data_IF_150350923293
#
_entry.id   IF_150350923293
#
_cell.length_a   1.000
_cell.length_b   1.000
_cell.length_c   1.000
_cell.angle_alpha   90.00
_cell.angle_beta   90.00
_cell.angle_gamma   90.00
#
_symmetry.space_group_name_H-M   'P 1'
#
loop_
_entity.id
_entity.type
_entity.pdbx_description
1 polymer ?
#
# COMPACT_ATOMS: atom_id res chain seq x y z
N UNK A 1 27.94 16.26 -26.47
CA UNK A 1 26.40 16.43 -26.02
C UNK A 1 25.76 15.47 -25.86
N UNK A 2 25.55 14.78 -25.06
CA UNK A 2 24.15 13.68 -24.80
C UNK A 2 22.95 14.08 -25.43
N UNK A 3 22.26 14.28 -26.41
CA UNK A 3 21.11 14.88 -26.59
C UNK A 3 20.25 14.35 -24.96
N UNK A 4 18.94 15.51 -24.75
CA UNK A 4 18.27 15.02 -23.04
C UNK A 4 17.26 14.03 -23.60
N UNK A 5 17.44 13.98 -24.34
CA UNK A 5 16.16 12.99 -24.66
C UNK A 5 16.88 11.36 -24.75
N UNK A 6 17.74 11.54 -25.55
CA UNK A 6 18.81 10.05 -25.17
C UNK A 6 19.58 9.78 -23.61
N UNK A 7 19.59 10.79 -23.09
CA UNK A 7 20.05 10.29 -21.33
C UNK A 7 18.95 9.98 -20.93
N UNK A 8 17.46 10.48 -21.06
CA UNK A 8 16.07 10.08 -20.06
C UNK A 8 16.00 8.85 -20.60
N UNK A 9 16.04 8.39 -21.96
CA UNK A 9 15.47 7.06 -22.15
C UNK A 9 16.97 5.89 -21.73
N UNK A 10 18.21 6.53 -21.85
CA UNK A 10 19.35 5.61 -20.76
C UNK A 10 18.98 5.46 -19.81
N UNK A 11 18.50 6.84 -18.58
CA UNK A 11 18.30 6.71 -17.23
C UNK A 11 17.15 5.63 -17.16
N UNK A 12 15.83 5.61 -18.17
CA UNK A 12 14.93 5.17 -17.20
C UNK A 12 15.60 3.48 -18.23
N UNK A 13 16.19 3.13 -19.39
CA UNK A 13 16.48 1.74 -19.37
C UNK A 13 16.93 1.08 -18.51
N UNK A 14 18.45 2.13 -17.66
CA UNK A 14 19.13 1.59 -16.69
C UNK A 14 17.91 1.39 -15.33
N UNK A 15 17.01 2.04 -15.12
CA UNK A 15 16.07 1.89 -13.98
C UNK A 15 15.43 0.42 -14.25
N UNK A 16 14.74 0.41 -15.48
CA UNK A 16 13.99 -0.93 -15.52
C UNK A 16 14.92 -2.17 -15.45
N UNK A 17 16.19 -2.33 -16.04
CA UNK A 17 17.34 -3.09 -15.72
C UNK A 17 17.37 -3.55 -14.71
N UNK A 18 17.24 -2.85 -13.59
CA UNK A 18 17.50 -3.07 -11.82
C UNK A 18 16.34 -4.64 -11.48
N UNK A 19 15.52 -3.76 -12.17
CA UNK A 19 14.28 -4.84 -11.70
C UNK A 19 14.50 -6.19 -12.59
N UNK A 20 15.31 -6.62 -13.53
CA UNK A 20 15.26 -7.75 -14.15
C UNK A 20 16.35 -8.22 -13.45
N UNK A 21 17.54 -7.56 -13.80
CA UNK A 21 18.81 -8.03 -12.81
C UNK A 21 19.07 -8.35 -11.05
N UNK A 22 18.00 -7.69 -10.47
CA UNK A 22 17.65 -8.10 -9.35
C UNK A 22 16.55 -8.76 -8.43
N UNK A 23 15.78 -9.17 -9.31
CA UNK A 23 14.82 -10.44 -9.30
C UNK A 23 15.34 -11.50 -9.10
N UNK A 24 14.91 -12.27 -8.24
CA UNK A 24 14.72 -14.20 -8.01
C UNK A 24 13.73 -14.70 -9.18
N UNK A 25 14.86 -15.51 -9.95
CA UNK A 25 13.77 -16.09 -10.90
C UNK A 25 13.09 -17.09 -9.96
N UNK A 26 13.29 -17.82 -9.34
CA UNK A 26 12.10 -19.05 -8.52
C UNK A 26 11.12 -17.98 -8.24
N UNK A 27 10.90 -17.17 -7.25
CA UNK A 27 9.70 -16.94 -6.52
C UNK A 27 9.49 -15.32 -6.97
N UNK A 28 10.62 -14.37 -7.92
CA UNK A 28 10.02 -13.18 -8.24
C UNK A 28 10.53 -11.94 -7.02
N UNK A 29 10.64 -12.43 -5.84
CA UNK A 29 10.94 -11.39 -5.00
C UNK A 29 12.11 -10.49 -5.76
N UNK A 30 12.05 -9.24 -5.40
CA UNK A 30 13.19 -7.82 -5.75
C UNK A 30 14.11 -7.73 -4.66
N UNK A 31 15.81 -7.76 -4.91
CA UNK A 31 16.28 -7.32 -3.52
C UNK A 31 16.39 -5.59 -3.61
N UNK A 32 16.03 -5.46 -2.29
CA UNK A 32 16.26 -4.03 -1.87
C UNK A 32 17.46 -3.00 -2.55
N UNK A 33 18.43 -3.03 -2.36
CA UNK A 33 19.87 -3.55 -3.07
C UNK A 33 20.30 -3.72 -4.43
N UNK A 34 21.24 -3.39 -5.10
CA UNK A 34 22.24 -4.28 -5.73
C UNK A 34 23.20 -5.26 -5.15
N UNK A 35 23.28 -4.75 -3.44
CA UNK A 35 24.87 -5.28 -2.87
C UNK A 35 24.42 -6.40 -2.72
N UNK A 36 25.25 -7.32 -2.97
CA UNK A 36 25.31 -8.71 -2.01
C UNK A 36 24.56 -9.14 -0.79
N UNK A 37 23.88 -10.37 -1.13
CA UNK A 37 23.09 -10.16 0.37
C UNK A 37 21.94 -9.07 0.97
N UNK A 38 21.62 -8.19 -0.04
CA UNK A 38 20.50 -7.18 0.26
C UNK A 38 19.34 -8.60 0.40
N UNK A 39 18.87 -7.77 1.37
CA UNK A 39 17.30 -8.19 1.90
C UNK A 39 16.67 -7.93 0.50
N UNK A 40 15.17 -8.52 0.57
CA UNK A 40 14.19 -8.42 -0.39
C UNK A 40 13.26 -6.86 0.12
N UNK A 41 13.07 -5.81 -0.48
CA UNK A 41 12.35 -4.76 0.18
C UNK A 41 10.35 -4.94 -0.62
N UNK A 42 9.26 -5.02 0.26
CA UNK A 42 7.88 -5.74 -0.35
C UNK A 42 7.68 -4.52 -1.37
N UNK A 43 8.08 -3.09 -1.02
CA UNK A 43 8.03 -1.62 -1.64
C UNK A 43 8.57 -1.67 -2.97
N UNK A 44 9.97 -2.64 -3.05
CA UNK A 44 10.80 -2.38 -4.71
C UNK A 44 10.11 -3.64 -5.69
N UNK A 45 9.35 -4.88 -4.74
CA UNK A 45 8.50 -5.37 -5.46
C UNK A 45 7.44 -5.36 -6.51
N UNK A 46 6.64 -4.24 -5.63
CA UNK A 46 6.01 -3.20 -6.15
C UNK A 46 6.01 -2.54 -7.00
N UNK A 47 6.99 -1.38 -7.03
CA UNK A 47 7.70 -0.98 -8.18
C UNK A 47 7.83 -1.93 -9.42
N UNK A 48 8.72 -3.00 -8.93
CA UNK A 48 9.33 -4.16 -10.01
C UNK A 48 7.62 -4.37 -11.18
N UNK A 49 6.87 -4.78 -10.42
CA UNK A 49 5.27 -4.77 -10.87
C UNK A 49 4.71 -3.63 -11.92
N UNK A 50 4.96 -2.60 -11.12
CA UNK A 50 4.57 -1.46 -12.28
C UNK A 50 5.34 -0.73 -13.12
N UNK A 51 6.81 -1.31 -13.02
CA UNK A 51 7.74 -1.50 -14.47
C UNK A 51 7.89 -2.38 -15.12
N UNK A 52 7.06 -3.46 -15.10
CA UNK A 52 7.21 -4.14 -16.35
C UNK A 52 5.98 -4.07 -17.29
N UNK A 53 5.14 -3.58 -17.03
CA UNK A 53 4.39 -3.20 -18.34
C UNK A 53 4.54 -2.05 -18.96
N UNK A 54 5.72 -1.06 -17.75
CA UNK A 54 6.35 -0.16 -18.82
C UNK A 54 7.85 -0.59 -20.06
N UNK A 55 7.94 -1.62 -19.25
CA UNK A 55 9.19 -2.02 -20.14
C UNK A 55 8.38 -3.10 -21.49
N UNK A 56 7.24 -3.62 -21.43
CA UNK A 56 6.61 -4.21 -22.99
C UNK A 56 6.25 -3.18 -23.60
N UNK A 57 5.94 -1.82 -23.48
CA UNK A 57 5.55 -0.80 -23.99
C UNK A 57 6.93 -0.31 -24.58
N UNK A 58 7.86 -0.24 -24.36
CA UNK A 58 9.17 0.17 -24.25
C UNK A 58 10.07 -1.08 -25.50
N UNK A 59 9.01 -2.23 -25.45
CA UNK A 59 9.93 -3.61 -26.37
C UNK A 59 11.26 -3.75 -25.51
N UNK A 60 11.38 -3.84 -24.20
CA UNK A 60 12.20 -3.82 -23.47
C UNK A 60 12.55 -5.72 -23.04
N UNK A 61 11.20 -5.73 -22.74
CA UNK A 61 10.82 -7.44 -22.50
C UNK A 61 9.52 -7.51 -23.21
N UNK A 62 9.33 -8.79 -23.31
CA UNK A 62 7.83 -9.29 -23.55
C UNK A 62 7.43 -9.49 -23.32
N UNK A 63 5.60 -9.36 -23.37
CA UNK A 63 4.87 -9.19 -22.47
C UNK A 63 4.50 -10.88 -21.95
N UNK A 64 4.41 -11.77 -22.46
CA UNK A 64 4.58 -13.23 -22.02
C UNK A 64 5.79 -13.40 -20.67
N UNK A 65 6.91 -13.11 -20.81
CA UNK A 65 7.73 -12.88 -19.62
C UNK A 65 7.84 -11.74 -18.88
N UNK A 66 6.83 -10.80 -18.85
CA UNK A 66 6.32 -9.22 -17.83
C UNK A 66 5.01 -10.11 -16.99
N UNK A 67 4.75 -11.17 -17.83
CA UNK A 67 3.11 -11.42 -17.10
C UNK A 67 3.95 -12.49 -16.29
N UNK A 68 5.09 -13.82 -16.71
CA UNK A 68 5.79 -14.62 -15.57
C UNK A 68 6.29 -13.93 -14.92
N UNK A 69 6.89 -12.94 -14.83
CA UNK A 69 7.76 -12.23 -13.62
C UNK A 69 6.53 -11.81 -12.85
N UNK A 70 5.60 -10.89 -13.08
CA UNK A 70 4.61 -10.52 -11.84
C UNK A 70 4.03 -11.70 -11.99
N UNK A 71 3.67 -13.24 -11.94
CA UNK A 71 2.64 -14.14 -11.53
C UNK A 71 3.57 -14.95 -10.51
N UNK A 72 4.60 -14.76 -10.65
CA UNK A 72 5.61 -15.60 -9.29
C UNK A 72 5.86 -14.88 -8.58
N UNK A 73 5.52 -13.56 -8.05
CA UNK A 73 6.21 -12.57 -6.94
C UNK A 73 4.20 -12.77 -6.69
N UNK A 74 3.60 -12.25 -7.48
CA UNK A 74 1.68 -12.43 -6.84
C UNK A 74 1.80 -13.96 -5.94
N UNK A 75 1.99 -15.00 -7.03
CA UNK A 75 1.99 -16.61 -6.03
C UNK A 75 2.41 -16.88 -5.03
N UNK A 76 3.94 -16.03 -5.01
CA UNK A 76 4.57 -16.24 -3.95
C UNK A 76 4.23 -15.20 -2.37
N UNK A 77 3.45 -14.45 -2.96
CA UNK A 77 2.37 -13.67 -1.66
C UNK A 77 1.12 -14.24 -1.50
N UNK A 78 0.81 -14.74 -2.27
CA UNK A 78 -0.73 -15.67 -2.22
C UNK A 78 -0.47 -16.46 -0.85
N UNK A 79 1.03 -17.50 -1.26
CA UNK A 79 0.80 -18.82 -0.89
C UNK A 79 1.75 -18.56 0.27
N UNK A 80 2.25 -17.38 0.97
CA UNK A 80 3.21 -16.95 1.80
C UNK A 80 2.26 -16.74 3.20
N UNK A 81 3.33 -17.25 4.16
CA UNK A 81 2.67 -17.78 5.78
C UNK A 81 2.30 -15.87 6.17
N UNK A 82 1.35 -15.48 6.77
CA UNK A 82 0.31 -15.15 7.34
C UNK A 82 0.01 -15.05 8.63
N UNK A 83 0.78 -15.91 9.34
CA UNK A 83 0.40 -16.17 10.78
C UNK A 83 0.54 -15.11 11.81
N UNK A 84 1.77 -14.07 11.48
CA UNK A 84 2.17 -13.32 12.04
C UNK A 84 3.31 -13.44 13.32
N UNK A 85 3.85 -14.58 12.83
CA UNK A 85 4.71 -15.16 13.81
C UNK A 85 6.14 -13.94 13.92
N UNK A 86 6.93 -14.32 14.50
CA UNK A 86 8.11 -13.71 14.30
C UNK A 86 9.14 -13.76 12.91
N UNK A 87 8.94 -14.85 12.83
CA UNK A 87 9.83 -15.29 11.09
C UNK A 87 8.97 -15.19 10.05
N UNK A 88 7.49 -15.03 9.97
CA UNK A 88 6.42 -15.59 8.87
C UNK A 88 7.06 -14.25 7.71
N UNK A 89 5.84 -14.52 6.74
CA UNK A 89 6.02 -13.30 5.65
C UNK A 89 5.54 -11.79 6.00
N UNK A 90 3.51 -12.33 6.68
CA UNK A 90 3.24 -11.30 7.07
C UNK A 90 1.80 -11.49 7.96
N UNK A 91 1.21 -10.84 8.61
CA UNK A 91 -0.51 -11.01 9.12
C UNK A 91 -1.40 -10.24 8.57
N UNK A 92 -2.68 -10.88 8.71
CA UNK A 92 -3.64 -9.84 8.22
C UNK A 92 -3.61 -9.42 7.22
N UNK A 93 -2.73 -10.00 5.64
CA UNK A 93 -2.76 -9.28 4.55
C UNK A 93 -1.75 -8.50 4.33
N UNK A 94 -1.19 -7.74 5.51
CA UNK A 94 0.22 -6.86 5.68
C UNK A 94 1.28 -7.74 5.27
N UNK A 95 2.31 -6.98 5.17
CA UNK A 95 3.71 -8.04 5.11
C UNK A 95 4.93 -7.12 5.64
N UNK A 96 5.81 -8.00 6.30
CA UNK A 96 7.02 -7.12 6.75
C UNK A 96 8.11 -6.67 5.98
N UNK A 97 8.26 -5.46 6.01
CA UNK A 97 8.85 -4.46 5.28
C UNK A 97 10.14 -5.40 4.67
N UNK A 98 11.00 -5.90 5.22
CA UNK A 98 11.62 -6.71 4.47
C UNK A 98 11.88 -7.86 4.76
N UNK A 99 12.52 -9.05 3.76
CA UNK A 99 12.42 -10.72 3.89
C UNK A 99 13.15 -11.16 3.04
N UNK A 100 13.89 -12.06 3.61
CA UNK A 100 15.06 -13.34 3.19
C UNK A 100 14.65 -13.23 1.46
N UNK A 101 15.57 -13.35 0.51
CA UNK A 101 15.68 -13.49 -0.56
C UNK A 101 14.96 -14.76 -0.79
N UNK A 102 15.25 -15.67 -0.02
CA UNK A 102 15.14 -16.88 -0.50
C UNK A 102 14.06 -17.86 -0.03
N UNK A 103 14.35 -17.27 1.47
CA UNK A 103 12.65 -18.39 1.96
C UNK A 103 11.30 -17.24 2.52
N UNK A 104 11.83 -15.87 1.87
CA UNK A 104 10.73 -15.11 2.04
C UNK A 104 10.20 -14.46 3.24
N UNK A 105 11.24 -15.24 4.33
CA UNK A 105 10.78 -14.96 5.59
C UNK A 105 10.98 -13.62 6.27
N UNK A 106 10.46 -12.79 7.20
CA UNK A 106 10.66 -11.60 7.88
C UNK A 106 12.64 -11.34 8.59
N UNK A 107 13.10 -10.39 7.84
CA UNK A 107 14.71 -10.23 8.89
C UNK A 107 14.38 -8.74 9.61
N UNK A 108 15.79 -8.79 10.51
CA UNK A 108 16.16 -7.69 10.78
C UNK A 108 15.30 -7.41 11.97
N UNK A 109 14.23 -7.81 12.29
CA UNK A 109 13.26 -7.44 12.93
C UNK A 109 12.16 -6.51 12.43
N UNK A 110 12.05 -6.42 11.07
CA UNK A 110 11.60 -5.44 10.65
C UNK A 110 10.21 -5.47 10.86
N UNK A 111 9.60 -4.08 10.62
CA UNK A 111 7.58 -3.93 10.89
C UNK A 111 7.01 -4.75 10.10
N UNK A 112 5.82 -5.48 10.56
CA UNK A 112 5.08 -5.28 9.34
C UNK A 112 4.63 -3.65 8.88
N UNK A 113 5.16 -3.50 7.66
CA UNK A 113 4.96 -2.38 7.01
C UNK A 113 3.78 -2.16 6.53
N UNK A 114 2.76 -0.93 6.67
CA UNK A 114 1.08 -0.57 6.04
C UNK A 114 1.59 -0.12 4.83
N UNK A 115 2.70 0.78 4.56
CA UNK A 115 2.80 1.85 3.49
C UNK A 115 3.44 0.95 1.99
N UNK A 116 4.16 0.30 2.63
CA UNK A 116 5.37 -0.88 1.87
C UNK A 116 4.64 -1.66 1.00
N UNK A 117 2.87 -2.44 2.13
CA UNK A 117 2.16 -3.56 1.73
C UNK A 117 1.43 -2.28 0.49
N UNK A 118 1.16 -1.29 0.85
CA UNK A 118 0.25 -0.39 0.07
C UNK A 118 0.86 -0.47 -1.30
N UNK A 119 2.15 -0.22 -1.50
CA UNK A 119 3.16 0.19 -2.71
C UNK A 119 3.00 -1.32 -3.36
N UNK A 120 3.07 -2.52 -3.03
CA UNK A 120 3.12 -3.94 -3.09
C UNK A 120 1.76 -3.94 -4.12
N UNK A 121 0.86 -3.78 -3.17
CA UNK A 121 -0.62 -4.06 -3.82
C UNK A 121 -1.24 -2.77 -5.27
N UNK A 122 -0.37 -1.76 -4.93
CA UNK A 122 -0.58 -0.81 -5.99
C UNK A 122 0.30 -1.48 -7.45
N UNK A 123 1.29 -1.86 -6.86
CA UNK A 123 1.71 -2.63 -7.98
C UNK A 123 1.40 -3.79 -8.72
N UNK A 124 0.72 -4.28 -8.33
CA UNK A 124 -0.06 -5.53 -8.08
C UNK A 124 -1.18 -5.57 -9.04
N UNK A 125 -1.99 -4.02 -8.43
CA UNK A 125 -3.40 -3.68 -9.15
C UNK A 125 -2.87 -2.78 -10.72
N UNK A 126 -1.74 -2.48 -10.64
CA UNK A 126 -1.21 -1.38 -12.07
C UNK A 126 -1.11 -2.97 -12.94
N UNK A 127 -0.30 -4.20 -12.46
CA UNK A 127 0.32 -4.75 -13.41
C UNK A 127 -0.93 -5.71 -14.03
N UNK A 128 -1.95 -5.99 -12.95
CA UNK A 128 -3.27 -6.56 -13.54
C UNK A 128 -4.04 -5.44 -14.23
N UNK A 129 -4.33 -4.41 -14.46
CA UNK A 129 -5.04 -3.44 -14.91
C UNK A 129 -4.42 -3.41 -16.65
N UNK A 130 -2.56 -3.49 -16.60
CA UNK A 130 -2.44 -3.46 -17.95
C UNK A 130 -2.39 -4.71 -18.66
N UNK A 131 -2.26 -5.77 -18.00
CA UNK A 131 -2.20 -7.51 -18.33
C UNK A 131 -3.97 -7.73 -18.25
N UNK A 132 -4.29 -7.35 -19.81
CA UNK A 132 -5.78 -7.50 -19.79
C UNK A 132 -6.50 -8.68 -20.98
N UNK A 133 -5.85 -9.33 -21.21
CA UNK A 133 -5.98 -10.66 -22.29
C UNK A 133 -6.37 -11.46 -21.76
N UNK A 134 -7.08 -12.31 -22.27
CA UNK A 134 -8.30 -13.89 -22.09
C UNK A 134 -7.50 -15.08 -22.05
N UNK A 135 -5.54 -14.69 -21.91
CA UNK A 135 -5.30 -15.82 -21.45
C UNK A 135 -4.82 -16.61 -20.17
N UNK A 136 -5.06 -17.23 -20.01
CA UNK A 136 -4.96 -18.24 -18.30
C UNK A 136 -4.12 -17.39 -17.46
N UNK A 137 -2.97 -17.02 -18.32
CA UNK A 137 -2.14 -16.36 -17.30
C UNK A 137 -2.31 -14.98 -16.93
N UNK A 138 -2.47 -14.50 -17.64
CA UNK A 138 -3.38 -12.87 -17.44
C UNK A 138 -4.61 -12.82 -16.41
N UNK A 139 -5.46 -13.72 -16.79
CA UNK A 139 -6.62 -14.17 -16.41
C UNK A 139 -6.21 -14.66 -14.73
N UNK A 140 -4.90 -15.31 -14.33
CA UNK A 140 -4.76 -15.53 -12.95
C UNK A 140 -4.20 -14.65 -12.34
N UNK A 141 -2.98 -13.85 -12.99
CA UNK A 141 -2.73 -12.56 -12.73
C UNK A 141 -3.60 -11.81 -11.76
N UNK A 142 -4.50 -11.05 -12.72
CA UNK A 142 -5.68 -10.58 -12.13
C UNK A 142 -6.35 -11.06 -10.77
N UNK A 143 -7.10 -12.25 -11.20
CA UNK A 143 -7.28 -12.90 -9.93
C UNK A 143 -6.65 -12.81 -8.91
N UNK A 144 -5.46 -13.15 -8.86
CA UNK A 144 -4.08 -13.09 -7.77
C UNK A 144 -3.74 -11.79 -7.20
N UNK A 145 -4.41 -10.91 -7.92
CA UNK A 145 -4.11 -9.53 -7.73
C UNK A 145 -5.55 -9.08 -6.91
N UNK A 146 -6.26 -9.38 -7.17
CA UNK A 146 -7.56 -8.91 -6.54
C UNK A 146 -7.52 -9.51 -5.47
N UNK A 147 -7.13 -11.37 -4.90
CA UNK A 147 -7.25 -12.04 -3.68
C UNK A 147 -6.44 -11.25 -2.62
N UNK A 148 -5.11 -10.97 -3.30
CA UNK A 148 -4.56 -10.36 -2.61
C UNK A 148 -4.67 -9.00 -2.43
N UNK A 149 -4.80 -7.89 -2.52
CA UNK A 149 -6.09 -6.90 -2.13
C UNK A 149 -6.89 -7.12 -1.35
N UNK A 150 -8.04 -7.98 -1.50
CA UNK A 150 -9.24 -8.25 -0.72
C UNK A 150 -8.25 -8.61 0.80
N UNK A 151 -7.67 -9.42 0.83
CA UNK A 151 -6.50 -10.31 1.82
C UNK A 151 -6.61 -9.11 3.44
N UNK A 152 -6.15 -7.63 2.82
CA UNK A 152 -6.15 -6.99 3.84
C UNK A 152 -7.03 -6.49 4.68
N UNK A 153 -6.77 -6.66 5.45
CA UNK A 153 -7.26 -6.31 7.05
C UNK A 153 -7.36 -4.99 7.40
N UNK A 154 -7.96 -4.38 6.32
CA UNK A 154 -7.62 -2.49 6.35
C UNK A 154 -8.10 -2.06 8.12
N UNK A 155 -9.21 -2.69 8.63
CA UNK A 155 -9.41 -2.44 10.00
C UNK A 155 -9.11 -2.24 11.03
N UNK A 156 -7.87 -3.39 10.48
CA UNK A 156 -7.46 -3.54 11.66
C UNK A 156 -5.79 -2.55 12.13
N UNK A 157 -5.45 -1.56 11.03
CA UNK A 157 -4.26 -0.97 10.58
C UNK A 157 -4.72 0.90 11.55
N UNK A 158 -5.67 0.81 11.60
CA UNK A 158 -5.95 2.29 12.30
C UNK A 158 -5.90 2.14 14.17
N UNK A 159 -5.59 0.45 14.56
CA UNK A 159 -6.37 0.27 16.06
C UNK A 159 -7.28 1.87 16.51
N UNK A 160 -8.46 1.67 16.08
CA UNK A 160 -9.17 2.79 16.77
C UNK A 160 -8.95 4.43 16.56
N UNK A 161 -8.16 4.40 15.90
CA UNK A 161 -7.42 5.61 15.46
C UNK A 161 -7.94 6.25 14.16
N UNK A 162 -7.78 7.82 14.21
CA UNK A 162 -7.79 8.27 12.62
C UNK A 162 -7.42 8.69 11.72
N UNK A 163 -5.81 7.85 11.93
CA UNK A 163 -4.84 7.65 11.02
C UNK A 163 -4.52 6.27 11.32
N UNK A 164 -3.80 5.33 10.02
CA UNK A 164 -3.25 4.15 9.65
C UNK A 164 -1.90 4.33 10.16
N UNK A 165 -1.49 3.00 11.40
CA UNK A 165 -0.69 3.26 12.02
C UNK A 165 0.79 2.97 10.76
N UNK A 166 1.65 3.13 10.97
CA UNK A 166 3.23 2.86 10.63
C UNK A 166 3.11 1.52 10.21
N UNK A 167 3.75 0.95 11.19
CA UNK A 167 3.90 -0.80 11.37
C UNK A 167 3.49 -0.83 12.76
N UNK A 168 3.21 -2.73 12.80
CA UNK A 168 3.27 -3.55 13.34
C UNK A 168 3.94 -4.47 14.06
N UNK A 169 4.59 -4.89 15.00
CA UNK A 169 5.56 -6.17 15.19
C UNK A 169 5.10 -6.55 16.18
N UNK A 170 5.21 -8.48 15.88
CA UNK A 170 4.61 -9.16 17.17
C UNK A 170 5.13 -8.98 18.52
N UNK A 171 6.38 -8.49 18.50
CA UNK A 171 6.81 -8.10 19.92
C UNK A 171 6.41 -7.30 20.58
N UNK A 172 5.90 -6.22 20.19
CA UNK A 172 5.59 -4.92 20.59
C UNK A 172 4.67 -4.23 20.30
N UNK A 173 4.01 -4.45 19.17
CA UNK A 173 2.10 -4.31 18.81
C UNK A 173 2.43 -3.56 17.68
N UNK A 174 1.48 -2.14 17.79
CA UNK A 174 1.97 -1.20 16.96
C UNK A 174 2.73 -0.24 17.09
N UNK A 175 3.33 0.23 15.79
CA UNK A 175 4.74 1.81 16.45
C UNK A 175 3.92 2.87 16.68
N UNK A 176 4.73 3.71 17.15
CA UNK A 176 3.78 4.87 18.14
C UNK A 176 3.12 5.91 16.80
N UNK A 177 3.35 5.90 16.24
CA UNK A 177 3.27 7.26 14.66
C UNK A 177 1.99 6.28 13.86
N UNK A 178 1.33 7.27 13.30
CA UNK A 178 0.39 6.84 12.44
C UNK A 178 0.88 7.87 11.05
N UNK A 179 0.55 7.60 10.39
CA UNK A 179 0.27 8.60 8.55
C UNK A 179 -0.43 9.71 8.78
N UNK A 180 -0.16 10.72 9.14
CA UNK A 180 -0.98 12.43 9.21
C UNK A 180 -0.14 13.12 7.66
N UNK A 181 -1.17 13.73 7.51
CA UNK A 181 -0.74 14.84 6.10
C UNK A 181 -0.67 14.54 5.04
N UNK A 182 0.04 15.33 3.72
CA UNK A 182 -0.30 14.66 2.55
C UNK A 182 1.28 14.19 2.28
N UNK A 183 1.68 12.63 2.37
CA UNK A 183 2.69 12.36 2.06
C UNK A 183 2.27 11.16 0.81
N UNK A 184 3.23 10.21 0.80
CA UNK A 184 2.96 8.73 0.29
C UNK A 184 1.97 7.82 0.54
N UNK A 185 1.39 8.01 1.83
CA UNK A 185 0.23 7.65 2.36
C UNK A 185 -1.04 7.40 1.78
N UNK A 186 -0.92 8.41 0.74
CA UNK A 186 -2.35 8.75 -0.04
C UNK A 186 -2.62 7.44 -0.51
N UNK A 187 -1.66 6.56 -0.94
CA UNK A 187 -1.67 5.51 -1.77
C UNK A 187 -2.46 4.21 -0.94
N UNK A 188 -2.01 4.35 0.35
CA UNK A 188 -2.42 3.49 1.32
C UNK A 188 -4.28 3.85 1.60
N UNK A 189 -4.17 5.21 1.75
CA UNK A 189 -5.26 5.81 1.92
C UNK A 189 -6.32 5.27 0.77
N UNK A 190 -6.06 5.75 -0.76
CA UNK A 190 -6.88 5.64 -1.81
C UNK A 190 -7.24 3.78 -1.43
N UNK A 191 -6.30 2.86 -1.80
CA UNK A 191 -6.42 1.64 -1.74
C UNK A 191 -7.45 1.41 -0.09
N UNK A 192 -7.26 1.39 0.76
CA UNK A 192 -8.19 0.88 2.35
C UNK A 192 -9.64 1.62 1.98
N UNK A 193 -9.61 3.10 1.38
CA UNK A 193 -11.12 3.52 0.73
C UNK A 193 -11.46 2.61 0.04
N UNK A 194 -10.67 2.15 -1.36
CA UNK A 194 -11.68 1.97 -2.40
C UNK A 194 -11.93 0.33 -2.10
N UNK A 195 -11.46 -0.50 -1.23
CA UNK A 195 -11.69 -1.90 -0.82
C UNK A 195 -12.95 -2.00 -0.64
N UNK A 196 -13.94 -2.94 -1.31
CA UNK A 196 -15.38 -2.90 -1.20
C UNK A 196 -15.50 -3.65 -0.27
N UNK A 197 -14.76 -4.22 0.46
CA UNK A 197 -14.73 -5.76 1.87
C UNK A 197 -14.39 -4.95 3.05
N UNK A 198 -13.86 -3.78 2.89
CA UNK A 198 -13.59 -2.98 3.98
C UNK A 198 -14.88 -1.76 4.45
N UNK A 199 -15.80 -1.45 3.60
CA UNK A 199 -16.60 -1.03 3.76
C UNK A 199 -17.55 -0.97 5.06
N UNK A 200 -17.67 -0.23 6.29
CA UNK A 200 -18.80 -0.77 7.59
C UNK A 200 -20.20 -1.32 6.74
N UNK A 201 -20.58 -2.58 6.72
CA UNK A 201 -22.04 -3.35 6.73
C UNK A 201 -22.94 -2.44 7.07
N UNK A 202 -23.42 -1.53 6.43
CA UNK A 202 -24.51 -0.53 6.71
C UNK A 202 -24.81 -0.40 8.11
N UNK A 203 -24.23 0.34 8.96
CA UNK A 203 -25.03 0.91 10.19
C UNK A 203 -25.96 2.35 9.33
N UNK A 204 -27.20 1.89 9.33
CA UNK A 204 -28.46 2.81 8.59
C UNK A 204 -28.12 4.14 9.36
N UNK A 205 -27.83 5.08 8.20
CA UNK A 205 -28.44 6.41 8.81
C UNK A 205 -28.02 6.83 10.34
N UNK A 206 -26.74 7.42 10.66
CA UNK A 206 -27.21 8.19 11.81
C UNK A 206 -27.15 9.55 10.94
N UNK A 207 -28.06 10.37 11.12
CA UNK A 207 -28.60 11.33 10.18
C UNK A 207 -27.32 12.54 10.63
N UNK A 208 -26.92 13.09 10.04
CA UNK A 208 -26.11 14.50 9.99
C UNK A 208 -27.20 15.79 11.20
N UNK A 209 -27.32 15.27 12.24
CA UNK A 209 -27.44 16.40 13.14
C UNK A 209 -27.54 17.89 12.86
N UNK A 210 -27.54 18.58 11.75
CA UNK A 210 -27.83 19.84 12.46
C UNK A 210 -27.69 20.34 12.98
N UNK A 211 -26.51 21.15 13.69
CA UNK A 211 -26.62 21.89 14.72
C UNK A 211 -27.91 23.07 14.66
N UNK A 212 -28.71 22.40 15.52
CA UNK A 212 -29.90 23.23 15.69
C UNK A 212 -29.62 25.37 16.18
N UNK A 213 -29.94 26.21 15.29
CA UNK A 213 -30.16 26.86 15.20
C UNK A 213 -30.79 27.78 16.76
N UNK A 214 -29.89 28.28 17.43
CA UNK A 214 -30.50 28.39 18.96
C UNK A 214 -31.12 29.81 18.44
N UNK A 215 -32.78 29.68 19.26
CA UNK A 215 -34.01 30.99 19.29
C UNK A 215 -32.93 32.00 20.12
N UNK A 216 -33.17 33.10 19.35
CA UNK A 216 -32.59 34.75 19.91
C UNK A 216 -34.07 34.52 21.16
N UNK A 217 -33.42 34.53 22.22
CA UNK A 217 -34.24 34.87 23.51
C UNK A 217 -33.59 36.88 23.67
N UNK A 218 -34.46 37.78 23.38
CA UNK A 218 -34.45 39.08 24.08
C UNK A 218 -34.96 39.19 25.37
N UNK A 219 -33.78 39.56 25.96
CA UNK A 219 -33.51 40.51 27.20
C UNK A 219 -34.38 41.37 27.10
N UNK A 220 -35.52 42.08 28.05
CA UNK A 220 -36.15 43.34 28.24
C UNK A 220 -34.78 44.21 29.00
N UNK A 221 -35.07 45.40 28.40
CA UNK A 221 -34.08 46.46 29.03
C UNK A 221 -34.86 46.56 30.55
N UNK A 222 -34.36 46.63 31.77
CA UNK A 222 -35.02 47.30 33.11
C UNK A 222 -34.57 48.38 32.98
N UNK A 223 -34.77 49.72 32.50
CA UNK A 223 -34.58 50.95 33.05
C UNK A 223 -34.65 51.32 35.01
N UNK A 224 -34.28 51.69 35.74
CA UNK A 224 -34.15 51.86 36.78
C UNK A 224 -33.09 53.15 36.94
N UNK A 225 -33.47 54.19 36.95
CA UNK A 225 -33.69 55.10 37.97
C UNK A 225 -32.76 55.64 38.76
N UNK A 226 -32.06 57.20 38.45
CA UNK A 226 -31.28 57.96 39.42
C UNK A 226 -31.66 57.97 41.24
N UNK A 227 -30.46 57.72 41.79
CA UNK A 227 -30.17 57.85 43.47
C UNK A 227 -29.19 59.11 43.52
N UNK A 228 -29.31 59.75 43.63
CA UNK A 228 -28.29 61.01 44.43
C UNK A 228 -28.12 60.73 45.62
N UNK A 229 -26.59 60.88 46.34
CA UNK A 229 -26.26 61.54 47.91
C UNK A 229 -24.61 60.85 48.42
N UNK A 230 -24.16 61.42 48.49
CA UNK A 230 -23.23 61.35 49.85
C UNK A 230 -21.71 61.76 49.00
#
# INVERSE_FOLDING_TARGET
RIDDAALLDALQRAAFDYFLQQVDPDNGLIADTSRPGSPVSIAVVGFGLSTYPIGVEHGWISREDAVQHSLRALRFFHASDQSGAADATGYKGFYYHFLDRQAGKRVWQSELSMIDTALLIAGALTSAMYFDGDNALEIELRATADLLYRRIDWRWSPEGGATVMQGWKPESGFLHSGWAGYSEAIVLYALAVGCATCRPTGGRGGGVQRAGQRPGGRRPIQGGSAGERG
#
